data_IF_658390473683
#
_entry.id   IF_658390473683
#
_cell.length_a   1.000
_cell.length_b   1.000
_cell.length_c   1.000
_cell.angle_alpha   90.00
_cell.angle_beta   90.00
_cell.angle_gamma   90.00
#
_symmetry.space_group_name_H-M   'P 1'
#
loop_
_entity.id
_entity.type
_entity.pdbx_description
1 polymer ?
#
# COMPACT_ATOMS: atom_id res chain seq x y z
N UNK A 1 23.61 8.45 38.47
CA UNK A 1 23.02 9.50 37.36
C UNK A 1 22.41 8.67 36.53
N UNK A 2 21.17 8.47 36.54
CA UNK A 2 20.35 7.39 35.59
C UNK A 2 20.25 8.42 34.47
N UNK A 3 20.77 7.68 32.97
CA UNK A 3 20.23 7.85 32.02
C UNK A 3 18.89 7.38 31.59
N UNK A 4 18.06 8.70 31.67
CA UNK A 4 16.55 8.19 31.58
C UNK A 4 16.75 8.36 30.05
N UNK A 5 16.97 6.83 29.28
CA UNK A 5 16.49 6.85 27.48
C UNK A 5 15.36 7.33 27.36
N UNK A 6 14.48 8.34 27.40
CA UNK A 6 13.55 8.61 26.17
C UNK A 6 13.41 7.95 24.99
N UNK A 7 12.85 6.35 25.07
CA UNK A 7 12.17 5.96 23.45
C UNK A 7 11.50 6.54 22.53
N UNK A 8 11.94 7.19 21.78
CA UNK A 8 11.01 8.07 21.12
C UNK A 8 10.03 6.98 20.01
N UNK A 9 8.46 6.86 20.05
CA UNK A 9 8.18 6.58 19.96
C UNK A 9 7.89 6.63 18.41
N UNK A 10 8.55 5.03 17.96
CA UNK A 10 8.62 5.03 16.14
C UNK A 10 7.85 5.50 15.18
N UNK A 11 7.61 5.81 14.54
CA UNK A 11 6.34 6.51 13.68
C UNK A 11 5.86 4.77 13.16
N UNK A 12 4.75 4.39 12.99
CA UNK A 12 4.56 3.40 12.31
C UNK A 12 4.04 3.88 10.82
N UNK A 13 4.00 3.20 9.52
CA UNK A 13 3.85 3.25 8.34
C UNK A 13 3.41 2.15 7.94
N UNK A 14 2.35 1.94 7.45
CA UNK A 14 1.55 0.83 6.16
C UNK A 14 1.84 1.63 5.45
N UNK A 15 2.14 0.99 4.05
CA UNK A 15 1.92 0.80 2.43
C UNK A 15 1.15 -0.56 1.98
N UNK A 16 0.28 0.04 0.50
CA UNK A 16 -0.53 -0.90 0.40
C UNK A 16 -0.64 -0.52 -1.14
N UNK A 17 -0.98 -0.69 -2.08
CA UNK A 17 -1.09 -1.17 -3.67
C UNK A 17 -0.53 -1.35 -4.47
N UNK A 18 0.79 -1.56 -4.06
CA UNK A 18 1.41 -2.59 -4.80
C UNK A 18 1.17 -4.09 -5.17
N UNK A 19 1.74 -5.32 -5.69
CA UNK A 19 1.48 -6.35 -6.57
C UNK A 19 2.49 -7.20 -5.08
N UNK A 20 3.58 -6.77 -5.53
CA UNK A 20 4.92 -7.47 -3.96
C UNK A 20 5.62 -6.98 -4.14
N UNK A 21 6.28 -6.24 -3.21
CA UNK A 21 7.06 -5.08 -2.67
C UNK A 21 8.48 -5.34 -3.19
N UNK A 22 8.86 -6.73 -3.22
CA UNK A 22 10.48 -7.07 -3.64
C UNK A 22 10.11 -7.55 -5.45
N UNK A 23 9.28 -7.77 -5.79
CA UNK A 23 8.99 -7.68 -7.60
C UNK A 23 9.94 -6.77 -8.27
N UNK A 24 10.23 -6.94 -9.25
CA UNK A 24 10.92 -6.19 -9.99
C UNK A 24 9.77 -6.05 -11.49
N UNK A 25 8.73 -6.32 -11.46
CA UNK A 25 8.29 -6.14 -12.54
C UNK A 25 7.55 -5.10 -13.19
N UNK A 26 7.22 -4.13 -12.14
CA UNK A 26 6.69 -2.55 -12.25
C UNK A 26 7.26 -1.62 -11.45
N UNK A 27 7.07 -0.32 -11.95
CA UNK A 27 7.46 1.22 -11.57
C UNK A 27 7.05 0.93 -9.98
N UNK A 28 5.79 0.75 -9.45
CA UNK A 28 5.24 0.83 -8.35
C UNK A 28 5.66 0.45 -6.97
N UNK A 29 5.90 -0.81 -7.78
CA UNK A 29 6.63 -1.72 -6.95
C UNK A 29 8.38 -1.61 -5.82
N UNK A 30 9.15 -0.91 -7.43
CA UNK A 30 10.31 -0.41 -6.71
C UNK A 30 10.45 1.09 -6.24
N UNK A 31 9.13 1.92 -6.41
CA UNK A 31 8.92 3.23 -5.76
C UNK A 31 8.38 3.01 -4.07
N UNK A 32 7.79 1.75 -3.83
CA UNK A 32 7.26 1.20 -2.61
C UNK A 32 8.63 0.77 -1.78
N UNK A 33 9.25 -0.13 -2.79
CA UNK A 33 10.58 -0.70 -1.75
C UNK A 33 11.17 0.08 -1.39
N UNK A 34 11.95 0.98 -2.83
CA UNK A 34 13.25 2.22 -2.10
C UNK A 34 12.12 3.33 -1.34
N UNK A 35 10.97 3.58 -0.80
CA UNK A 35 10.45 4.25 0.09
C UNK A 35 10.31 3.62 1.52
N UNK A 36 10.12 2.52 1.32
CA UNK A 36 10.19 1.68 2.58
C UNK A 36 11.06 1.50 3.42
N UNK A 37 12.03 1.24 2.35
CA UNK A 37 13.69 1.35 3.21
C UNK A 37 14.25 2.44 3.65
N UNK A 38 14.20 3.82 2.77
CA UNK A 38 14.33 4.67 3.43
C UNK A 38 13.88 5.11 4.53
N UNK A 39 12.41 4.92 5.01
CA UNK A 39 11.64 5.39 6.05
C UNK A 39 12.32 4.68 7.34
N UNK A 40 12.46 3.26 6.66
CA UNK A 40 13.24 2.32 8.16
C UNK A 40 14.48 3.16 8.29
N UNK A 41 15.65 3.57 7.60
CA UNK A 41 16.33 4.16 7.65
C UNK A 41 16.80 5.08 8.98
N UNK A 42 15.65 5.88 8.50
CA UNK A 42 15.38 7.15 8.73
C UNK A 42 14.23 6.92 10.46
N UNK A 43 14.41 5.69 11.04
CA UNK A 43 13.67 5.10 12.28
C UNK A 43 12.55 4.54 12.26
N UNK A 44 11.42 4.59 11.54
CA UNK A 44 10.02 4.40 11.47
C UNK A 44 9.80 2.38 11.26
N UNK A 45 8.62 2.58 11.31
CA UNK A 45 8.33 1.20 12.05
C UNK A 45 7.36 0.74 10.61
N UNK A 46 8.13 0.13 9.58
CA UNK A 46 7.32 0.24 7.78
C UNK A 46 6.91 -1.13 7.89
N UNK A 47 5.46 -1.38 7.22
CA UNK A 47 4.42 -2.53 6.95
C UNK A 47 4.11 -2.33 5.24
N UNK A 48 5.06 -3.14 4.46
CA UNK A 48 3.81 -3.31 3.46
C UNK A 48 2.91 -4.65 2.93
N UNK A 49 1.71 -4.09 2.86
CA UNK A 49 1.00 -5.08 2.40
C UNK A 49 0.86 -6.02 1.50
N UNK A 50 0.96 -6.68 0.71
CA UNK A 50 1.64 -7.55 -0.70
C UNK A 50 0.04 -7.82 -1.00
N UNK A 51 -0.04 -8.72 -2.29
CA UNK A 51 -1.28 -9.55 -2.68
C UNK A 51 -0.68 -10.86 -2.67
N UNK A 52 -1.81 -12.08 -1.99
CA UNK A 52 -1.63 -13.03 -2.08
C UNK A 52 -2.13 -13.24 -3.74
N UNK A 53 -1.50 -14.02 -4.97
CA UNK A 53 -1.74 -14.34 -6.03
C UNK A 53 -0.92 -15.42 -6.10
N UNK A 54 -1.32 -16.33 -6.81
CA UNK A 54 -1.06 -17.68 -7.39
C UNK A 54 0.63 -17.40 -8.29
N UNK A 55 0.38 -16.46 -9.47
CA UNK A 55 1.29 -15.75 -10.04
C UNK A 55 2.44 -15.70 -9.20
N UNK A 56 2.42 -14.57 -8.50
CA UNK A 56 3.52 -14.64 -7.44
C UNK A 56 4.34 -15.19 -6.54
N UNK A 57 3.24 -16.11 -6.38
CA UNK A 57 4.08 -17.25 -5.33
C UNK A 57 4.63 -18.53 -6.25
N UNK A 58 4.49 -18.32 -7.64
CA UNK A 58 5.16 -19.26 -9.11
C UNK A 58 6.38 -18.88 -8.98
N UNK A 59 6.72 -17.62 -9.59
CA UNK A 59 7.50 -16.48 -10.21
C UNK A 59 8.93 -16.17 -9.47
N UNK A 60 8.47 -16.69 -7.87
CA UNK A 60 9.77 -16.36 -7.22
C UNK A 60 9.92 -16.92 -5.75
N UNK A 61 9.52 -17.81 -5.85
CA UNK A 61 9.43 -18.90 -4.80
C UNK A 61 10.41 -18.62 -3.38
N UNK A 62 11.36 -17.71 -3.19
CA UNK A 62 11.75 -17.67 -2.17
C UNK A 62 11.55 -15.96 -1.69
N UNK A 63 11.08 -15.60 -2.45
CA UNK A 63 11.01 -14.16 -2.24
C UNK A 63 9.72 -13.49 -1.34
N UNK A 64 8.63 -14.59 -1.91
CA UNK A 64 7.12 -14.78 -1.74
C UNK A 64 7.08 -15.07 -0.47
N UNK A 65 8.13 -15.48 0.49
CA UNK A 65 7.90 -16.37 1.70
C UNK A 65 8.52 -15.50 2.77
N UNK A 66 9.21 -14.14 2.19
CA UNK A 66 9.91 -13.44 3.16
C UNK A 66 8.92 -12.57 3.91
N UNK A 67 8.75 -12.45 5.14
CA UNK A 67 8.15 -11.72 5.79
C UNK A 67 8.91 -10.25 6.40
N UNK A 68 10.44 -9.78 6.05
CA UNK A 68 10.74 -9.09 6.00
C UNK A 68 12.31 -8.80 5.21
N UNK A 69 12.57 -7.23 4.96
CA UNK A 69 12.93 -7.24 3.86
C UNK A 69 13.68 -5.60 4.18
N UNK A 70 15.40 -5.46 4.94
CA UNK A 70 15.65 -4.58 4.87
C UNK A 70 15.35 -4.00 6.40
N UNK A 71 14.45 -4.32 7.03
CA UNK A 71 13.70 -3.87 8.22
C UNK A 71 11.84 -3.18 7.91
N UNK A 72 12.01 -3.47 6.52
CA UNK A 72 10.45 -3.93 6.46
C UNK A 72 9.32 -4.71 6.42
N UNK A 73 8.49 -4.66 7.22
CA UNK A 73 8.17 -5.60 7.36
C UNK A 73 6.95 -5.70 6.34
N UNK A 74 7.02 -7.39 5.65
CA UNK A 74 5.69 -7.81 4.59
C UNK A 74 4.37 -8.40 5.05
N UNK A 75 3.51 -8.30 4.75
CA UNK A 75 2.50 -8.86 4.91
C UNK A 75 1.34 -9.31 4.00
N UNK A 76 1.20 -10.51 3.82
CA UNK A 76 0.25 -10.79 2.76
C UNK A 76 -1.27 -10.71 3.52
N UNK A 77 -1.86 -9.99 2.28
CA UNK A 77 -3.60 -10.14 2.28
C UNK A 77 -4.50 -10.53 1.66
N UNK A 78 -5.36 -11.21 2.12
CA UNK A 78 -6.28 -11.92 1.17
C UNK A 78 -6.73 -11.01 -0.21
N UNK A 79 -6.63 -11.71 -1.09
CA UNK A 79 -6.55 -11.90 -2.68
C UNK A 79 -7.42 -12.92 -3.28
N UNK A 80 -8.71 -12.44 -4.01
CA UNK A 80 -9.50 -13.26 -5.08
C UNK A 80 -8.90 -12.42 -6.42
N UNK A 81 -7.72 -13.87 -6.32
CA UNK A 81 -7.27 -13.86 -7.89
C UNK A 81 -8.23 -14.37 -9.23
N UNK A 82 -8.88 -12.99 -9.35
CA UNK A 82 -9.22 -12.99 -10.64
C UNK A 82 -8.77 -11.97 -11.35
N UNK A 83 -9.03 -11.45 -12.39
CA UNK A 83 -7.88 -10.09 -12.95
C UNK A 83 -9.23 -9.25 -12.73
N UNK A 84 -9.06 -7.99 -12.72
CA UNK A 84 -9.95 -6.73 -11.88
C UNK A 84 -10.11 -6.70 -10.92
N UNK A 85 -10.23 -8.26 -10.49
CA UNK A 85 -11.10 -7.82 -8.72
C UNK A 85 -9.63 -8.46 -8.03
N UNK A 86 -7.98 -8.68 -8.28
CA UNK A 86 -7.20 -8.79 -7.31
C UNK A 86 -6.28 -7.67 -6.86
N UNK A 87 -6.55 -6.86 -7.30
CA UNK A 87 -6.22 -5.05 -6.59
C UNK A 87 -7.13 -4.48 -5.90
N UNK A 88 -8.15 -5.09 -5.92
CA UNK A 88 -9.41 -4.57 -5.26
C UNK A 88 -9.63 -5.20 -4.21
N UNK A 89 -9.58 -6.52 -4.37
CA UNK A 89 -9.76 -7.41 -2.85
C UNK A 89 -8.73 -7.43 -1.84
N UNK A 90 -7.76 -6.93 -2.76
CA UNK A 90 -6.18 -7.02 -1.54
C UNK A 90 -6.31 -6.04 -0.72
N UNK A 91 -6.92 -4.64 -1.73
CA UNK A 91 -6.72 -3.21 -1.17
C UNK A 91 -7.87 -3.18 0.34
N UNK A 92 -9.08 -3.90 -0.30
CA UNK A 92 -10.20 -3.99 0.93
C UNK A 92 -9.68 -4.49 2.27
N UNK A 93 -9.45 -6.07 1.84
CA UNK A 93 -8.97 -6.76 3.04
C UNK A 93 -7.88 -6.05 3.86
N UNK A 94 -6.25 -5.26 2.99
CA UNK A 94 -5.83 -4.64 3.84
C UNK A 94 -5.93 -3.63 4.60
N UNK A 95 -6.86 -2.87 3.74
CA UNK A 95 -7.65 -1.54 4.38
C UNK A 95 -8.47 -1.77 5.73
N UNK A 96 -9.31 -3.02 5.92
CA UNK A 96 -9.60 -3.58 6.85
C UNK A 96 -9.01 -3.91 7.87
N UNK A 97 -7.59 -4.63 7.89
CA UNK A 97 -6.69 -4.98 8.77
C UNK A 97 -6.10 -3.37 9.36
N UNK A 98 -5.84 -2.60 8.29
CA UNK A 98 -5.60 -1.46 8.88
C UNK A 98 -6.19 -0.68 9.96
N UNK A 99 -7.59 -0.80 9.43
CA UNK A 99 -8.58 -0.14 10.29
C UNK A 99 -7.93 -0.20 11.79
N UNK A 100 -8.18 -1.61 12.47
CA UNK A 100 -8.27 -1.96 13.37
C UNK A 100 -6.46 -2.00 13.65
N UNK A 101 -5.87 -1.55 12.94
CA UNK A 101 -4.19 -1.90 13.73
C UNK A 101 -3.58 -0.48 14.31
N UNK A 102 -2.85 -0.21 14.99
CA UNK A 102 -2.06 0.72 15.56
C UNK A 102 -1.10 1.90 15.17
N UNK A 103 -1.29 1.63 13.44
CA UNK A 103 -0.44 2.26 12.66
C UNK A 103 -1.22 3.95 12.72
N UNK A 104 0.21 4.88 12.75
CA UNK A 104 -0.10 6.26 12.39
C UNK A 104 -0.39 6.82 11.14
N UNK A 105 0.21 6.26 10.15
CA UNK A 105 0.43 6.56 8.92
C UNK A 105 -0.32 5.46 7.96
N UNK A 106 -1.40 5.78 7.00
CA UNK A 106 -1.63 4.55 6.45
C UNK A 106 -0.94 5.16 4.46
N UNK A 107 -0.04 4.84 4.11
CA UNK A 107 0.28 5.13 2.44
C UNK A 107 0.08 4.75 1.25
N UNK A 108 -1.08 5.29 0.46
CA UNK A 108 -1.90 4.35 -0.51
C UNK A 108 -0.78 4.67 -1.72
N UNK A 109 -0.36 3.38 -2.77
CA UNK A 109 0.00 3.55 -3.89
C UNK A 109 -0.93 3.42 -4.92
N UNK A 110 -1.01 4.04 -5.78
CA UNK A 110 -2.13 4.40 -7.34
C UNK A 110 -3.17 4.81 -6.85
N UNK A 111 -3.67 4.93 -7.85
CA UNK A 111 -5.60 5.33 -8.00
C UNK A 111 -6.34 4.02 -7.25
N UNK A 112 -6.27 3.09 -7.71
CA UNK A 112 -7.12 1.68 -7.73
C UNK A 112 -7.36 1.58 -6.13
N UNK A 113 -6.47 1.52 -5.27
CA UNK A 113 -6.23 1.12 -3.86
C UNK A 113 -6.56 2.58 -3.26
N UNK A 114 -6.58 3.77 -3.70
CA UNK A 114 -7.20 4.90 -3.17
C UNK A 114 -8.33 5.07 -2.76
N UNK A 115 -9.32 4.47 -3.67
CA UNK A 115 -10.83 3.57 -3.79
C UNK A 115 -11.01 3.55 -1.63
N UNK A 116 -9.81 2.74 -1.48
CA UNK A 116 -10.39 3.05 -0.06
C UNK A 116 -10.01 3.66 1.10
N UNK A 117 -9.53 4.89 0.51
CA UNK A 117 -9.30 6.14 1.48
C UNK A 117 -10.71 6.56 2.22
N UNK A 118 -11.83 6.48 2.08
CA UNK A 118 -13.05 6.91 2.69
C UNK A 118 -13.44 6.03 3.81
N UNK A 119 -12.61 4.33 4.02
CA UNK A 119 -12.95 3.84 5.07
C UNK A 119 -11.61 4.47 6.12
N UNK A 120 -10.82 4.38 5.70
CA UNK A 120 -9.26 5.12 6.89
C UNK A 120 -10.03 6.09 7.07
N UNK A 121 -10.35 7.64 6.55
CA UNK A 121 -10.50 8.53 7.18
C UNK A 121 -11.94 8.76 8.20
N UNK A 122 -12.69 7.71 7.35
CA UNK A 122 -14.25 8.16 8.79
C UNK A 122 -14.45 7.18 9.37
N UNK A 123 -12.95 6.44 9.56
CA UNK A 123 -13.50 5.35 10.56
C UNK A 123 -11.90 5.37 11.63
N UNK A 124 -11.21 6.41 11.27
CA UNK A 124 -9.95 6.11 12.45
C UNK A 124 -9.45 7.54 11.81
N UNK A 125 -8.31 7.90 13.28
CA UNK A 125 -7.55 9.12 13.05
C UNK A 125 -6.54 9.36 12.40
N UNK A 126 -6.47 8.01 11.97
CA UNK A 126 -4.88 7.63 11.11
C UNK A 126 -4.73 8.89 9.83
N UNK A 127 -3.26 9.43 9.45
CA UNK A 127 -2.88 9.86 8.98
C UNK A 127 -2.90 9.26 7.09
N UNK A 128 -3.24 10.19 6.60
CA UNK A 128 -3.50 9.10 4.95
C UNK A 128 -2.26 10.09 4.16
N UNK A 129 -1.50 9.26 3.30
CA UNK A 129 -1.11 9.53 1.99
C UNK A 129 -1.30 8.75 0.84
N UNK A 130 -1.56 9.45 -0.51
CA UNK A 130 -1.34 8.83 -1.94
C UNK A 130 -0.79 9.46 -2.30
N UNK A 131 0.22 8.03 -3.17
CA UNK A 131 1.14 8.36 -4.18
C UNK A 131 0.38 8.01 -5.19
N UNK A 132 0.08 8.81 -6.07
CA UNK A 132 -0.22 8.73 -8.02
C UNK A 132 0.89 8.09 -8.90
N UNK A 133 1.03 7.31 -9.36
CA UNK A 133 2.23 6.94 -10.21
C UNK A 133 1.77 7.46 -11.54
N UNK A 134 1.35 8.24 -12.27
CA UNK A 134 0.33 8.78 -13.77
C UNK A 134 -0.44 7.87 -13.70
N UNK A 135 -1.32 8.69 -14.80
CA UNK A 135 -3.06 8.77 -14.56
C UNK A 135 -3.82 6.93 -15.73
N UNK A 136 -3.66 6.09 -14.63
CA UNK A 136 -3.80 5.03 -14.73
C UNK A 136 -4.88 4.76 -15.41
N UNK A 137 -6.46 5.31 -15.47
CA UNK A 137 -7.52 5.46 -16.16
C UNK A 137 -6.96 5.95 -17.96
N UNK A 138 -6.37 6.29 -18.24
CA UNK A 138 -5.62 6.78 -19.55
C UNK A 138 -5.15 6.08 -20.32
N UNK A 139 -4.77 4.83 -19.71
CA UNK A 139 -3.77 3.61 -20.16
C UNK A 139 -4.94 2.66 -20.88
N UNK A 140 -4.59 1.92 -22.52
CA UNK A 140 -5.20 1.50 -23.13
C UNK A 140 -6.22 0.01 -22.32
N UNK A 141 -5.27 -0.42 -21.18
CA UNK A 141 -5.21 -1.57 -20.66
C UNK A 141 -6.92 -1.77 -20.05
N UNK A 142 -7.00 -0.44 -19.52
CA UNK A 142 -8.48 -0.49 -18.64
C UNK A 142 -9.44 -0.16 -19.83
N UNK A 143 -9.47 0.47 -21.24
CA UNK A 143 -10.73 0.64 -21.91
C UNK A 143 -11.17 1.62 -20.97
N UNK A 144 -12.77 2.06 -21.54
CA UNK A 144 -13.99 3.17 -21.34
C UNK A 144 -14.73 1.99 -20.18
N UNK A 145 -14.50 0.58 -19.57
CA UNK A 145 -15.20 -0.11 -18.85
C UNK A 145 -15.43 0.73 -17.15
N UNK A 146 -15.81 -0.59 -16.42
CA UNK A 146 -15.99 -0.56 -14.79
C UNK A 146 -14.72 -0.25 -14.08
N UNK A 147 -14.03 -0.91 -15.26
CA UNK A 147 -12.47 -0.39 -14.17
C UNK A 147 -11.89 0.79 -14.17
N UNK A 148 -11.92 1.60 -16.09
CA UNK A 148 -11.65 2.96 -15.65
C UNK A 148 -12.30 3.55 -15.05
N UNK A 149 -13.67 3.31 -14.41
CA UNK A 149 -14.68 4.42 -13.34
C UNK A 149 -14.18 3.95 -12.00
N UNK A 150 -13.68 3.30 -11.59
CA UNK A 150 -13.24 2.42 -10.18
C UNK A 150 -12.10 3.57 -10.37
N UNK A 151 -10.78 3.45 -11.60
CA UNK A 151 -9.69 4.13 -11.13
C UNK A 151 -10.14 5.71 -11.06
N UNK A 152 -11.11 6.18 -11.45
CA UNK A 152 -11.23 7.39 -11.98
C UNK A 152 -11.84 7.88 -10.04
N UNK A 153 -12.57 6.63 -9.05
CA UNK A 153 -13.17 6.95 -8.24
C UNK A 153 -12.19 6.88 -7.48
N UNK A 154 -10.79 6.47 -7.26
CA UNK A 154 -9.65 6.16 -6.69
C UNK A 154 -9.47 7.39 -6.45
N UNK A 155 -8.58 7.70 -7.73
CA UNK A 155 -8.34 9.56 -8.25
C UNK A 155 -8.85 10.28 -6.91
N UNK A 156 -10.51 10.39 -6.89
CA UNK A 156 -10.99 11.26 -6.25
C UNK A 156 -11.17 11.46 -5.17
N UNK A 157 -11.15 10.29 -4.72
CA UNK A 157 -10.90 9.68 -3.27
C UNK A 157 -9.25 10.74 -2.66
N UNK A 158 -8.56 9.78 -3.40
CA UNK A 158 -7.06 10.44 -2.81
C UNK A 158 -7.47 12.00 -3.19
N UNK A 159 -7.69 12.86 -3.98
CA UNK A 159 -7.65 14.44 -3.85
C UNK A 159 -8.63 14.84 -3.10
N UNK A 160 -9.97 13.99 -2.54
CA UNK A 160 -11.04 14.76 -1.49
C UNK A 160 -10.12 14.27 -0.06
N UNK A 161 -9.76 13.59 0.31
CA UNK A 161 -9.77 12.88 1.42
C UNK A 161 -8.33 12.59 1.96
N UNK A 162 -7.39 12.58 1.27
CA UNK A 162 -5.46 12.11 1.44
C UNK A 162 -5.43 13.48 2.00
N UNK A 163 -4.68 13.41 3.30
CA UNK A 163 -4.04 14.65 4.33
C UNK A 163 -2.90 14.84 2.91
N UNK A 164 -2.01 13.90 2.57
CA UNK A 164 -0.92 14.32 1.54
C UNK A 164 -1.15 13.84 0.25
N UNK A 165 -0.71 14.78 -0.97
CA UNK A 165 -0.61 13.69 -2.34
C UNK A 165 0.68 14.02 -2.71
N UNK A 166 1.54 13.06 -3.03
CA UNK A 166 2.65 12.81 -4.12
C UNK A 166 1.73 12.60 -5.59
N UNK A 167 2.81 12.83 -6.34
CA UNK A 167 2.66 12.61 -8.14
C UNK A 167 4.09 12.86 -8.97
#
# INVERSE_FOLDING_TARGET
METVVFMEKKLKIVMLGQKHVLSNEGGVEKVVREISTRLVRLGCDVTCYDRRTKHVMNSEENLSTLSEYEGVKIKSCITIDKKGLAAVSSSFFATLKILFSGVDVVHFHAEGPSAMIPIIKFFSKKKIIATIHGLDWKRDKWGTGFASRYIKFGEKMAAKYADEIIV
#
